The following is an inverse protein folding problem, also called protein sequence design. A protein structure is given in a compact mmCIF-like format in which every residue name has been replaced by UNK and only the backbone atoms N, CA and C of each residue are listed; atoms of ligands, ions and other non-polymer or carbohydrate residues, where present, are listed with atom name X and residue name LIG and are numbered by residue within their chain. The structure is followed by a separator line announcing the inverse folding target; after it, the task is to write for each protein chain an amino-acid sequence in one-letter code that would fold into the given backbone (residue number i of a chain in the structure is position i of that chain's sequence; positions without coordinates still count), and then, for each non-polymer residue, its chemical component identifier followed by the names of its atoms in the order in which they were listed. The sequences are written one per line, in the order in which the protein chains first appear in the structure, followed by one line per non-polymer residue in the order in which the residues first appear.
data_IF_931237004108
#
_entry.id   IF_931237004108
#
_cell.length_a   1.000
_cell.length_b   1.000
_cell.length_c   1.000
_cell.angle_alpha   90.00
_cell.angle_beta   90.00
_cell.angle_gamma   90.00
#
_symmetry.space_group_name_H-M   'P 1'
#
loop_
_entity.id
_entity.type
_entity.pdbx_description
1 polymer ?
#
# COMPACT_ATOMS: atom_id res chain seq x y z
N UNK A 1 -12.12 -43.35 -19.24
CA UNK A 1 -11.55 -42.19 -18.78
C UNK A 1 -12.08 -41.07 -19.02
N UNK A 2 -12.04 -40.29 -17.60
CA UNK A 2 -12.59 -38.83 -17.96
C UNK A 2 -12.23 -37.61 -18.77
N UNK A 3 -10.89 -37.83 -19.09
CA UNK A 3 -10.00 -37.00 -20.40
C UNK A 3 -10.77 -37.52 -21.49
N UNK A 4 -10.58 -38.91 -21.77
CA UNK A 4 -11.70 -39.07 -23.21
C UNK A 4 -12.65 -38.43 -23.46
N UNK A 5 -13.82 -38.34 -22.76
CA UNK A 5 -15.26 -37.77 -22.50
C UNK A 5 -15.16 -36.48 -22.62
N UNK A 6 -14.17 -35.56 -21.67
CA UNK A 6 -13.84 -34.36 -21.84
C UNK A 6 -13.83 -33.68 -23.52
N UNK A 7 -12.30 -34.57 -24.13
CA UNK A 7 -11.91 -34.49 -25.55
C UNK A 7 -12.83 -34.36 -26.42
N UNK A 8 -13.73 -35.46 -26.23
CA UNK A 8 -14.38 -35.67 -27.43
C UNK A 8 -15.90 -35.03 -27.38
N UNK A 9 -16.36 -34.57 -25.99
CA UNK A 9 -16.89 -33.49 -26.28
C UNK A 9 -16.81 -31.95 -26.47
N UNK A 10 -15.44 -31.25 -26.43
CA UNK A 10 -14.93 -30.61 -26.73
C UNK A 10 -14.78 -30.27 -28.36
N UNK A 11 -14.49 -31.34 -28.84
CA UNK A 11 -14.38 -31.65 -30.45
C UNK A 11 -16.03 -32.07 -31.18
N UNK A 12 -16.71 -32.36 -30.27
CA UNK A 12 -18.07 -32.71 -31.09
C UNK A 12 -18.95 -31.29 -31.26
N UNK A 13 -18.43 -30.57 -30.11
CA UNK A 13 -19.06 -28.94 -29.93
C UNK A 13 -18.02 -27.83 -29.93
N UNK A 14 -17.42 -28.10 -31.00
CA UNK A 14 -16.54 -27.07 -31.76
C UNK A 14 -16.70 -25.83 -31.14
N UNK A 15 -17.65 -25.25 -31.53
CA UNK A 15 -18.71 -23.70 -31.69
C UNK A 15 -18.50 -23.69 -30.13
N UNK A 16 -18.95 -24.76 -29.67
CA UNK A 16 -19.07 -23.99 -27.91
C UNK A 16 -18.13 -23.78 -27.31
N UNK A 17 -16.22 -24.46 -27.73
CA UNK A 17 -15.53 -24.70 -27.11
C UNK A 17 -14.70 -23.16 -27.46
N UNK A 18 -14.96 -23.08 -28.60
CA UNK A 18 -14.29 -21.64 -29.12
C UNK A 18 -14.65 -20.08 -28.37
N UNK A 19 -16.40 -20.57 -27.98
CA UNK A 19 -16.98 -19.18 -27.41
C UNK A 19 -16.30 -19.32 -25.80
N UNK A 20 -16.29 -20.67 -25.25
CA UNK A 20 -15.90 -20.26 -24.05
C UNK A 20 -14.46 -20.08 -23.60
N UNK A 21 -13.67 -20.41 -24.57
CA UNK A 21 -12.47 -19.63 -25.14
C UNK A 21 -12.29 -18.18 -25.26
N UNK A 22 -13.15 -17.81 -25.89
CA UNK A 22 -12.96 -16.00 -26.38
C UNK A 22 -13.63 -15.14 -24.84
N UNK A 23 -14.36 -15.97 -24.53
CA UNK A 23 -14.97 -15.61 -23.54
C UNK A 23 -14.21 -15.43 -22.13
N UNK A 24 -13.62 -16.77 -21.99
CA UNK A 24 -12.02 -16.19 -20.68
C UNK A 24 -11.04 -15.77 -20.99
N UNK A 25 -10.70 -15.50 -22.53
CA UNK A 25 -10.58 -14.53 -22.76
C UNK A 25 -10.20 -13.11 -22.79
N UNK A 26 -11.12 -12.81 -23.57
CA UNK A 26 -12.11 -11.31 -22.82
C UNK A 26 -12.29 -11.19 -20.88
N UNK A 27 -12.81 -12.35 -20.52
CA UNK A 27 -12.48 -12.20 -19.15
C UNK A 27 -11.56 -11.82 -18.53
N UNK A 28 -10.79 -12.40 -19.26
CA UNK A 28 -9.19 -12.04 -18.39
C UNK A 28 -8.75 -11.18 -18.90
N UNK A 29 -8.64 -9.92 -20.33
CA UNK A 29 -8.52 -8.56 -20.07
C UNK A 29 -9.19 -7.94 -19.44
N UNK A 30 -10.38 -7.64 -19.42
CA UNK A 30 -11.50 -6.95 -18.64
C UNK A 30 -10.94 -7.12 -16.84
N UNK A 31 -10.21 -8.45 -16.49
CA UNK A 31 -9.62 -8.61 -15.30
C UNK A 31 -8.21 -7.89 -14.96
N UNK A 32 -7.52 -7.81 -15.82
CA UNK A 32 -6.16 -7.06 -16.26
C UNK A 32 -6.51 -5.98 -15.53
N UNK A 33 -7.12 -5.02 -16.06
CA UNK A 33 -7.46 -3.40 -15.80
C UNK A 33 -8.18 -3.36 -14.21
N UNK A 34 -8.35 -4.27 -13.07
CA UNK A 34 -8.63 -4.43 -12.09
C UNK A 34 -7.17 -4.70 -10.75
N UNK A 35 -6.30 -4.99 -11.67
CA UNK A 35 -5.05 -5.44 -10.88
C UNK A 35 -4.16 -3.73 -10.75
N UNK A 36 -3.93 -3.68 -9.70
CA UNK A 36 -3.43 -2.54 -9.31
C UNK A 36 -2.27 -2.63 -9.56
N UNK A 37 -1.55 -1.61 -10.32
CA UNK A 37 -0.21 -1.37 -10.58
C UNK A 37 0.54 -0.72 -9.39
N UNK A 38 0.86 -2.00 -9.00
CA UNK A 38 1.76 -1.48 -7.28
C UNK A 38 3.12 -1.69 -7.91
N UNK A 39 4.26 -0.85 -8.05
CA UNK A 39 5.45 -1.02 -8.38
C UNK A 39 6.71 -1.59 -7.03
N UNK A 40 6.23 -1.68 -6.07
CA UNK A 40 6.75 -2.07 -4.49
C UNK A 40 5.17 -2.43 -4.03
N UNK A 41 5.29 -3.88 -2.68
CA UNK A 41 4.44 -3.99 -1.86
C UNK A 41 4.82 -2.85 -1.16
N UNK A 42 3.05 -2.64 -0.18
CA UNK A 42 3.01 -1.86 1.04
C UNK A 42 3.94 -2.18 1.87
N UNK A 43 4.63 -1.49 2.18
CA UNK A 43 6.22 -2.31 3.52
C UNK A 43 4.88 -1.99 4.38
N UNK A 44 4.52 -2.63 5.31
CA UNK A 44 3.75 -2.45 6.61
C UNK A 44 4.29 -2.49 7.78
N UNK A 45 5.35 -1.43 7.35
CA UNK A 45 6.11 -1.14 8.80
C UNK A 45 4.89 -0.18 9.68
N UNK A 46 5.21 -0.44 11.32
CA UNK A 46 4.04 -0.20 12.08
C UNK A 46 5.09 1.30 12.57
N UNK A 47 5.21 1.72 11.09
CA UNK A 47 6.20 3.17 11.74
C UNK A 47 5.47 4.59 10.97
N UNK A 48 5.49 5.46 12.13
CA UNK A 48 4.19 6.41 11.70
C UNK A 48 5.11 7.84 11.49
N UNK A 49 5.45 8.52 10.33
CA UNK A 49 6.39 9.55 9.99
C UNK A 49 5.45 10.93 10.02
N UNK A 50 5.67 11.80 11.06
CA UNK A 50 4.89 13.05 10.98
C UNK A 50 5.78 14.65 10.17
N UNK A 51 6.08 14.71 9.19
CA UNK A 51 5.99 15.90 8.69
C UNK A 51 5.66 17.29 9.59
N UNK A 52 6.69 17.85 10.22
CA UNK A 52 6.16 19.35 11.34
C UNK A 52 6.62 20.80 10.47
N UNK A 53 6.12 21.39 10.10
CA UNK A 53 6.51 22.48 9.17
C UNK A 53 5.46 24.13 9.54
N UNK A 54 5.92 24.64 10.23
CA UNK A 54 5.43 26.29 10.81
C UNK A 54 5.83 26.84 9.56
N UNK A 55 5.07 28.41 9.67
CA UNK A 55 5.38 29.20 8.63
C UNK A 55 6.37 29.87 8.69
N UNK A 56 6.58 30.35 7.54
CA UNK A 56 7.96 31.46 7.14
C UNK A 56 8.54 32.29 7.47
N UNK A 57 9.93 32.26 8.64
CA UNK A 57 10.19 33.49 9.23
C UNK A 57 9.91 33.18 10.73
N UNK A 58 9.30 31.92 11.13
CA UNK A 58 9.28 31.54 12.77
C UNK A 58 10.72 30.81 12.96
N UNK A 59 11.19 31.53 14.34
CA UNK A 59 12.52 30.73 15.06
C UNK A 59 12.34 29.55 15.47
N UNK A 60 13.87 28.50 15.37
CA UNK A 60 14.11 27.61 15.45
C UNK A 60 13.61 27.13 16.60
N UNK A 61 13.25 27.96 17.94
CA UNK A 61 13.23 27.57 19.20
C UNK A 61 11.51 27.90 19.60
N UNK A 62 10.67 28.35 18.35
CA UNK A 62 8.97 28.12 18.32
C UNK A 62 8.46 26.85 17.81
N UNK A 63 9.57 26.06 16.65
CA UNK A 63 9.29 25.07 16.15
C UNK A 63 9.92 23.88 17.07
N UNK A 64 10.95 24.25 18.31
CA UNK A 64 11.13 23.59 19.54
C UNK A 64 9.60 23.37 20.44
N UNK A 65 9.58 24.32 21.02
CA UNK A 65 8.33 25.02 22.06
C UNK A 65 7.02 23.76 21.97
N UNK A 66 7.11 24.00 20.31
CA UNK A 66 5.53 23.29 19.55
C UNK A 66 5.55 21.62 19.46
N UNK A 67 7.32 21.50 19.06
CA UNK A 67 7.08 19.91 19.41
C UNK A 67 7.54 19.47 20.77
N UNK A 68 7.92 20.29 21.70
CA UNK A 68 8.17 19.11 23.19
C UNK A 68 6.24 19.80 23.67
N UNK A 69 5.30 20.06 23.58
CA UNK A 69 4.17 20.44 23.58
C UNK A 69 2.88 19.18 23.02
N UNK A 70 3.66 19.06 21.63
CA UNK A 70 3.00 17.79 21.02
C UNK A 70 3.81 16.32 21.61
N UNK A 71 4.82 16.61 21.69
CA UNK A 71 5.46 14.95 22.49
C UNK A 71 4.58 14.80 23.83
N UNK A 72 4.73 16.17 24.82
CA UNK A 72 4.45 15.41 26.01
C UNK A 72 2.71 15.24 26.00
N UNK A 73 1.91 16.27 25.02
CA UNK A 73 0.29 15.67 25.05
C UNK A 73 0.25 14.40 24.54
N UNK A 74 0.57 13.82 23.32
CA UNK A 74 0.16 12.89 22.54
C UNK A 74 0.84 11.70 22.14
N UNK A 75 2.46 11.96 22.53
CA UNK A 75 3.48 10.56 22.48
C UNK A 75 3.95 9.74 23.89
N UNK A 76 3.86 11.34 25.28
CA UNK A 76 4.23 10.71 26.70
C UNK A 76 3.38 9.92 27.11
N UNK A 77 3.49 8.55 27.45
CA UNK A 77 2.30 7.71 28.10
C UNK A 77 1.28 7.08 27.14
N UNK A 78 1.65 7.30 26.04
CA UNK A 78 0.80 6.32 24.97
C UNK A 78 0.70 5.16 24.91
N UNK A 79 0.29 3.92 25.29
CA UNK A 79 0.59 2.33 25.57
C UNK A 79 0.63 2.10 24.17
N UNK A 80 0.29 2.76 22.93
CA UNK A 80 0.33 2.09 21.64
C UNK A 80 1.94 2.38 21.06
N UNK A 81 3.02 3.56 21.20
CA UNK A 81 3.83 4.01 21.18
C UNK A 81 4.67 3.18 22.28
N UNK A 82 5.95 2.63 21.38
CA UNK A 82 7.13 1.66 22.29
C UNK A 82 8.26 2.69 22.02
N UNK A 83 8.64 3.74 20.97
CA UNK A 83 9.71 4.69 20.24
C UNK A 83 8.89 5.54 19.99
N UNK A 84 9.86 6.80 19.86
CA UNK A 84 9.41 8.01 19.10
C UNK A 84 10.99 8.82 19.48
N UNK A 85 11.19 9.21 18.29
CA UNK A 85 12.41 10.56 18.05
C UNK A 85 12.02 11.80 17.49
N UNK A 86 12.72 13.00 17.65
CA UNK A 86 12.00 14.20 16.70
C UNK A 86 13.86 14.83 16.56
N UNK A 87 13.58 15.45 15.41
CA UNK A 87 14.10 16.31 14.58
C UNK A 87 13.96 17.34 13.91
N UNK A 88 14.60 18.45 14.72
CA UNK A 88 14.54 20.43 14.63
C UNK A 88 15.58 20.31 13.68
N UNK A 89 15.28 21.26 12.74
CA UNK A 89 15.79 21.83 11.71
C UNK A 89 17.00 21.22 11.30
N UNK A 90 17.22 19.58 11.51
CA UNK A 90 18.04 18.54 10.83
C UNK A 90 16.82 17.61 10.15
N UNK A 91 17.76 16.44 9.16
CA UNK A 91 17.09 15.75 8.82
C UNK A 91 17.31 14.64 9.58
N UNK A 92 15.95 13.17 9.59
CA UNK A 92 15.79 12.31 10.35
C UNK A 92 17.42 11.49 10.10
N UNK A 93 18.02 11.78 11.26
CA UNK A 93 19.24 10.18 11.35
C UNK A 93 19.42 9.13 10.59
N UNK A 94 19.57 8.77 9.57
CA UNK A 94 19.24 7.57 8.80
C UNK A 94 20.42 6.69 8.91
N UNK A 95 20.24 5.78 9.48
CA UNK A 95 21.25 4.75 10.29
C UNK A 95 22.18 5.32 11.64
#
# INVERSE_FOLDING_TARGET
SLFRRVLVGSVRHHWLTIIVTVLLFAGSIAGFGLVQQQFFPPSDRPELIVDWNLPQNSSITETRDQMDRFEQRALVGNPDIDHFSSYIGQGAVRF
#
